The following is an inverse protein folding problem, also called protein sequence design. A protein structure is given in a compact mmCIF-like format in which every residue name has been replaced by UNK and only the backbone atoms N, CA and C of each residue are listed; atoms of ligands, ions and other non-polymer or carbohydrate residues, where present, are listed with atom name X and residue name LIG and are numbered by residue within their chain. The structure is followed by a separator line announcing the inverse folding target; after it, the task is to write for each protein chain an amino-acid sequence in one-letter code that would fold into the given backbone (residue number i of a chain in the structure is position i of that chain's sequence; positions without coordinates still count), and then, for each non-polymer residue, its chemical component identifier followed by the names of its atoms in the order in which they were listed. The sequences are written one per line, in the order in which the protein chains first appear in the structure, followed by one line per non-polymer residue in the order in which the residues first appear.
data_IF_423575269171
#
_entry.id   IF_423575269171
#
_cell.length_a   1.000
_cell.length_b   1.000
_cell.length_c   1.000
_cell.angle_alpha   90.00
_cell.angle_beta   90.00
_cell.angle_gamma   90.00
#
_symmetry.space_group_name_H-M   'P 1'
#
loop_
_entity.id
_entity.type
_entity.pdbx_description
1 polymer ?
#
# COMPACT_ATOMS: atom_id res chain seq x y z
N UNK A 1 3.32 -2.12 -16.88
CA UNK A 1 3.10 -3.14 -15.43
C UNK A 1 4.33 -4.41 -15.47
N UNK A 2 4.55 -4.24 -14.38
CA UNK A 2 5.07 -5.55 -13.19
C UNK A 2 4.19 -6.15 -12.56
N UNK A 3 4.54 -7.62 -13.18
CA UNK A 3 3.64 -8.98 -12.16
C UNK A 3 4.47 -9.66 -11.48
N UNK A 4 3.97 -9.50 -10.01
CA UNK A 4 5.11 -10.13 -9.29
C UNK A 4 4.13 -11.28 -8.33
N UNK A 5 4.97 -12.62 -8.18
CA UNK A 5 4.18 -13.84 -7.74
C UNK A 5 5.48 -14.49 -6.60
N UNK A 6 4.66 -14.84 -5.14
CA UNK A 6 5.64 -14.99 -4.38
C UNK A 6 6.32 -16.90 -4.36
N UNK A 7 7.49 -16.58 -5.05
CA UNK A 7 8.32 -17.65 -5.74
C UNK A 7 8.64 -18.99 -4.75
N UNK A 8 7.83 -18.99 -3.72
CA UNK A 8 7.49 -20.34 -2.57
C UNK A 8 6.26 -20.64 -3.29
N UNK A 9 5.65 -20.33 -3.33
CA UNK A 9 4.00 -20.44 -3.22
C UNK A 9 3.46 -19.14 -4.70
N UNK A 10 3.51 -19.88 -5.65
CA UNK A 10 2.61 -18.61 -6.75
C UNK A 10 1.18 -18.71 -6.39
N UNK A 11 0.22 -19.47 -5.74
CA UNK A 11 -1.24 -20.22 -5.65
C UNK A 11 -1.35 -19.08 -4.62
N UNK A 12 -0.92 -18.39 -3.95
CA UNK A 12 -1.23 -17.22 -3.03
C UNK A 12 -1.97 -16.27 -3.64
N UNK A 13 -1.62 -15.98 -5.16
CA UNK A 13 -1.68 -14.82 -6.07
C UNK A 13 -0.98 -14.13 -6.45
N UNK A 14 -1.26 -12.55 -7.10
CA UNK A 14 -0.11 -12.07 -7.81
C UNK A 14 -0.46 -10.29 -7.25
N UNK A 15 0.90 -9.77 -7.36
CA UNK A 15 0.88 -8.59 -7.46
C UNK A 15 1.06 -7.27 -8.64
N UNK A 16 0.76 -6.48 -9.20
CA UNK A 16 1.01 -5.84 -10.32
C UNK A 16 1.14 -4.90 -10.36
N UNK A 17 2.08 -4.30 -10.56
CA UNK A 17 2.22 -2.79 -10.04
C UNK A 17 2.43 -2.21 -11.37
N UNK A 18 1.70 -0.48 -11.42
CA UNK A 18 1.92 0.28 -12.60
C UNK A 18 2.47 1.40 -12.50
N UNK A 19 3.41 1.82 -13.14
CA UNK A 19 4.31 3.19 -12.95
C UNK A 19 3.87 3.81 -14.20
N UNK A 20 4.16 5.28 -13.76
CA UNK A 20 4.53 6.40 -14.94
C UNK A 20 5.63 5.98 -15.48
N UNK A 21 5.95 6.98 -16.46
CA UNK A 21 7.27 6.79 -17.04
C UNK A 21 8.54 8.03 -17.52
N UNK A 22 7.87 9.27 -16.71
CA UNK A 22 8.48 10.26 -17.40
C UNK A 22 7.64 11.35 -16.02
N UNK A 23 8.17 11.35 -14.49
CA UNK A 23 8.90 10.53 -13.99
C UNK A 23 8.29 9.11 -14.20
N UNK A 24 9.50 8.36 -13.41
CA UNK A 24 8.89 7.11 -12.77
C UNK A 24 8.34 7.13 -11.71
N UNK A 25 6.81 6.76 -11.52
CA UNK A 25 6.00 7.04 -10.26
C UNK A 25 5.26 5.63 -10.08
N UNK A 26 5.43 4.94 -8.83
CA UNK A 26 4.04 4.54 -8.79
C UNK A 26 3.21 4.65 -8.73
N UNK A 27 1.63 4.56 -9.07
CA UNK A 27 0.54 5.21 -9.78
C UNK A 27 0.12 4.07 -9.16
N UNK A 28 -0.16 3.25 -9.26
CA UNK A 28 -1.27 1.87 -8.57
C UNK A 28 -0.52 0.32 -8.55
N UNK A 29 -1.27 -0.36 -7.60
CA UNK A 29 -1.22 -1.61 -7.14
C UNK A 29 -2.16 -2.46 -7.87
N UNK A 30 -2.70 -3.84 -8.22
CA UNK A 30 -3.79 -4.31 -8.41
C UNK A 30 -2.97 -5.85 -7.84
N UNK A 31 -3.70 -6.43 -6.43
CA UNK A 31 -3.98 -7.74 -6.25
C UNK A 31 -4.90 -8.84 -5.89
N UNK A 32 -4.60 -9.99 -6.82
CA UNK A 32 -5.24 -10.74 -6.74
C UNK A 32 -4.37 -11.85 -5.67
N UNK A 33 -5.86 -12.33 -4.79
CA UNK A 33 -5.52 -13.26 -3.59
C UNK A 33 -5.24 -14.92 -4.67
N UNK A 34 -5.42 -15.56 -3.13
CA UNK A 34 -5.26 -16.98 -4.03
C UNK A 34 -6.90 -17.51 -4.47
N UNK A 35 -8.17 -16.72 -3.46
CA UNK A 35 -9.27 -16.78 -4.45
C UNK A 35 -9.50 -16.18 -5.82
N UNK A 36 -9.08 -15.58 -5.91
CA UNK A 36 -9.35 -14.79 -7.46
C UNK A 36 -10.01 -13.29 -7.00
N UNK A 37 -9.85 -13.06 -5.87
CA UNK A 37 -9.95 -11.71 -5.31
C UNK A 37 -9.70 -10.34 -6.04
N UNK A 38 -10.22 -9.34 -6.09
CA UNK A 38 -9.44 -8.66 -7.24
C UNK A 38 -9.47 -7.15 -5.77
N UNK A 39 -8.53 -6.89 -5.27
CA UNK A 39 -8.34 -4.89 -4.56
C UNK A 39 -7.28 -4.52 -5.60
N UNK A 40 -7.80 -3.04 -5.78
CA UNK A 40 -6.63 -1.91 -6.25
C UNK A 40 -7.02 -0.93 -5.72
N UNK A 41 -5.33 -0.45 -5.73
CA UNK A 41 -5.25 1.00 -4.79
C UNK A 41 -4.64 1.32 -5.95
N UNK A 42 -4.88 2.98 -6.25
CA UNK A 42 -4.41 3.92 -6.64
C UNK A 42 -4.05 5.05 -5.73
N UNK A 43 -2.71 5.72 -6.40
CA UNK A 43 -1.96 6.88 -5.52
C UNK A 43 -2.30 7.83 -6.35
N UNK A 44 -3.01 9.30 -5.77
CA UNK A 44 -2.98 10.38 -6.50
C UNK A 44 -2.59 11.41 -5.21
N UNK A 45 -2.17 12.54 -5.73
CA UNK A 45 -1.08 13.38 -5.23
C UNK A 45 -0.07 12.50 -4.36
N UNK A 46 0.74 11.75 -4.77
CA UNK A 46 2.24 11.59 -3.89
C UNK A 46 2.96 12.28 -3.80
N UNK A 47 3.62 12.71 -2.74
CA UNK A 47 4.48 13.68 -1.94
C UNK A 47 5.61 12.69 -2.05
N UNK A 48 6.65 13.13 -2.07
CA UNK A 48 8.19 12.63 -1.80
C UNK A 48 9.25 13.00 -1.53
N UNK A 49 9.70 12.76 -0.26
CA UNK A 49 11.30 13.48 0.39
C UNK A 49 10.66 14.70 1.08
N UNK A 50 9.30 14.12 1.66
CA UNK A 50 8.53 15.44 2.85
C UNK A 50 9.34 14.75 3.96
N UNK A 51 9.02 16.00 5.16
CA UNK A 51 9.63 15.59 6.88
C UNK A 51 8.44 15.72 6.73
N UNK A 52 8.45 13.98 8.22
CA UNK A 52 7.12 13.41 8.36
C UNK A 52 7.70 13.55 9.97
N UNK A 53 6.31 14.10 10.68
CA UNK A 53 6.49 14.26 12.07
C UNK A 53 6.11 12.62 12.90
N UNK A 54 7.45 12.27 13.35
CA UNK A 54 7.32 10.23 13.78
C UNK A 54 6.15 10.22 14.73
N UNK A 55 5.62 11.08 15.34
CA UNK A 55 4.09 11.09 16.45
C UNK A 55 3.12 10.33 15.17
N UNK A 56 3.39 10.25 13.52
CA UNK A 56 2.30 9.92 12.68
C UNK A 56 2.49 8.64 12.81
N UNK A 57 3.60 7.94 12.67
CA UNK A 57 3.57 6.24 13.27
C UNK A 57 3.62 5.66 14.34
N UNK A 58 2.75 7.11 15.45
CA UNK A 58 2.31 5.99 16.60
C UNK A 58 0.97 5.90 16.26
N UNK A 59 0.71 4.99 17.04
CA UNK A 59 -1.20 4.54 17.27
C UNK A 59 -1.30 5.28 18.76
N UNK A 60 -2.15 6.39 18.10
CA UNK A 60 -3.17 6.78 19.87
C UNK A 60 -4.26 6.37 19.52
N UNK A 61 -4.66 5.28 20.72
CA UNK A 61 -5.87 4.76 21.21
C UNK A 61 -7.13 5.53 21.16
N UNK A 62 -7.78 5.85 20.76
CA UNK A 62 -8.83 6.80 21.12
C UNK A 62 -9.67 6.28 22.33
N UNK A 63 -9.45 5.21 22.30
CA UNK A 63 -10.35 4.65 23.77
C UNK A 63 -9.43 4.94 25.26
N UNK A 64 -8.32 4.86 24.81
CA UNK A 64 -7.05 5.38 26.40
C UNK A 64 -7.63 6.42 26.70
N UNK A 65 -7.71 7.61 25.68
CA UNK A 65 -8.54 8.80 26.02
C UNK A 65 -9.64 8.81 26.89
N UNK A 66 -10.32 7.83 26.61
CA UNK A 66 -11.89 8.13 27.01
C UNK A 66 -11.59 8.27 28.49
N UNK A 67 -11.00 7.29 28.97
CA UNK A 67 -11.27 6.23 29.91
C UNK A 67 -10.08 6.99 31.38
N UNK A 68 -9.85 7.99 30.92
CA UNK A 68 -8.86 9.20 31.47
C UNK A 68 -9.46 10.50 32.07
N UNK A 69 -10.50 10.51 31.01
CA UNK A 69 -11.77 11.65 31.15
C UNK A 69 -12.89 11.38 32.69
#
# INVERSE_FOLDING_TARGET
AITLVKSEDPGLGSLTLYFSEAPMELKQWKVIDAQGLVTTVALFNAETNIDLDAKLFVFDDPRENRDRR
#
